data_IF_618092415134
#
_entry.id   IF_618092415134
#
_cell.length_a   1.000
_cell.length_b   1.000
_cell.length_c   1.000
_cell.angle_alpha   90.00
_cell.angle_beta   90.00
_cell.angle_gamma   90.00
#
_symmetry.space_group_name_H-M   'P 1'
#
loop_
_entity.id
_entity.type
_entity.pdbx_description
1 polymer ?
#
# COMPACT_ATOMS: atom_id res chain seq x y z
N UNK A 1 -59.60 -15.97 61.68
CA UNK A 1 -60.84 -17.02 60.92
C UNK A 1 -60.33 -16.83 59.68
N UNK A 2 -59.53 -17.73 59.38
CA UNK A 2 -59.58 -19.08 59.06
C UNK A 2 -60.26 -19.22 57.72
N UNK A 3 -59.50 -20.27 56.73
CA UNK A 3 -60.00 -21.07 55.53
C UNK A 3 -60.96 -20.72 54.50
N UNK A 4 -60.23 -20.88 53.31
CA UNK A 4 -60.59 -21.53 52.40
C UNK A 4 -59.58 -22.15 51.23
N UNK A 5 -59.09 -22.96 51.22
CA UNK A 5 -58.31 -23.74 50.19
C UNK A 5 -59.28 -24.08 49.39
N UNK A 6 -58.84 -24.47 48.10
CA UNK A 6 -59.08 -25.01 47.17
C UNK A 6 -58.77 -25.59 46.24
N UNK A 7 -58.59 -26.96 46.02
CA UNK A 7 -57.10 -27.40 45.17
C UNK A 7 -57.75 -27.90 43.87
N UNK A 8 -56.63 -27.85 43.19
CA UNK A 8 -56.51 -28.77 41.83
C UNK A 8 -57.23 -27.79 39.97
N UNK A 9 -56.07 -27.46 39.21
CA UNK A 9 -56.29 -28.36 38.35
C UNK A 9 -54.77 -28.32 37.29
N UNK A 10 -53.89 -28.99 36.96
CA UNK A 10 -53.10 -29.33 36.47
C UNK A 10 -53.19 -28.23 34.79
N UNK A 11 -52.24 -27.76 34.23
CA UNK A 11 -51.96 -27.41 33.07
C UNK A 11 -50.10 -26.79 33.13
N UNK A 12 -49.24 -27.95 32.95
CA UNK A 12 -48.35 -27.11 32.14
C UNK A 12 -48.38 -26.78 31.06
N UNK A 13 -47.89 -25.88 31.06
CA UNK A 13 -47.82 -25.54 29.06
C UNK A 13 -46.09 -24.82 29.49
N UNK A 14 -44.98 -25.31 28.77
CA UNK A 14 -43.66 -25.07 28.96
C UNK A 14 -44.11 -23.95 27.68
N UNK A 15 -43.69 -22.77 26.96
CA UNK A 15 -43.55 -22.58 26.27
C UNK A 15 -41.96 -21.87 26.17
N UNK A 16 -40.95 -22.58 25.42
CA UNK A 16 -39.76 -22.33 24.90
C UNK A 16 -39.60 -21.32 24.09
N UNK A 17 -39.68 -20.07 24.25
CA UNK A 17 -39.22 -19.37 23.02
C UNK A 17 -38.01 -19.03 22.69
N UNK A 18 -37.52 -20.30 21.86
CA UNK A 18 -35.89 -20.50 21.69
C UNK A 18 -34.94 -18.84 20.97
N UNK A 19 -34.14 -18.49 21.59
CA UNK A 19 -33.79 -17.34 20.86
C UNK A 19 -32.97 -18.22 19.58
N UNK A 20 -33.32 -17.61 18.66
CA UNK A 20 -33.05 -17.40 17.34
C UNK A 20 -31.79 -16.74 17.19
N UNK A 21 -30.63 -17.74 17.12
CA UNK A 21 -29.58 -17.39 16.46
C UNK A 21 -29.38 -16.74 15.06
N UNK A 22 -28.91 -15.63 15.17
CA UNK A 22 -28.64 -14.74 14.33
C UNK A 22 -27.57 -15.17 14.27
N UNK A 23 -27.22 -15.79 13.22
CA UNK A 23 -25.69 -15.80 12.28
C UNK A 23 -26.07 -16.59 10.85
N UNK A 24 -26.14 -16.53 9.96
CA UNK A 24 -24.66 -16.13 8.95
C UNK A 24 -24.40 -15.42 7.64
N UNK A 25 -24.83 -14.11 7.91
CA UNK A 25 -24.81 -13.27 6.32
C UNK A 25 -23.25 -12.76 6.26
N UNK A 26 -22.33 -12.53 7.39
CA UNK A 26 -21.15 -12.58 7.09
C UNK A 26 -20.18 -13.51 6.49
N UNK A 27 -20.21 -14.66 7.33
CA UNK A 27 -19.16 -15.60 6.81
C UNK A 27 -19.45 -15.86 5.45
N UNK A 28 -20.55 -15.75 4.67
CA UNK A 28 -20.63 -16.18 3.00
C UNK A 28 -19.72 -14.99 2.17
N UNK A 29 -19.93 -13.72 2.53
CA UNK A 29 -19.36 -13.11 2.04
C UNK A 29 -17.91 -13.00 2.27
N UNK A 30 -17.68 -12.97 3.36
CA UNK A 30 -16.04 -13.34 3.49
C UNK A 30 -15.13 -14.30 2.69
N UNK A 31 -15.78 -15.26 3.28
CA UNK A 31 -15.21 -16.90 1.87
C UNK A 31 -15.41 -16.56 0.12
N UNK A 32 -16.76 -15.68 0.00
CA UNK A 32 -16.61 -15.53 -1.79
C UNK A 32 -15.20 -14.51 -1.99
N UNK A 33 -14.99 -13.62 -0.88
CA UNK A 33 -13.82 -12.47 -1.25
C UNK A 33 -12.90 -12.86 -1.27
N UNK A 34 -12.50 -14.10 -0.51
CA UNK A 34 -11.07 -14.56 -0.46
C UNK A 34 -11.46 -15.88 -1.53
N UNK A 35 -12.35 -16.47 -1.64
CA UNK A 35 -11.93 -17.33 -3.19
C UNK A 35 -11.67 -16.44 -4.46
N UNK A 36 -12.29 -15.01 -4.63
CA UNK A 36 -11.89 -13.79 -5.61
C UNK A 36 -10.46 -13.70 -5.23
N UNK A 37 -10.01 -13.30 -4.17
CA UNK A 37 -8.47 -12.97 -4.06
C UNK A 37 -7.86 -14.40 -4.74
N UNK A 38 -8.11 -15.08 -4.35
CA UNK A 38 -6.95 -16.53 -4.77
C UNK A 38 -7.22 -16.43 -5.97
N UNK A 39 -8.74 -16.43 -6.99
CA UNK A 39 -8.54 -16.81 -8.09
C UNK A 39 -7.94 -15.86 -9.18
N UNK A 40 -8.03 -14.23 -8.74
CA UNK A 40 -7.12 -13.57 -9.20
C UNK A 40 -5.14 -13.71 -8.97
N UNK A 41 -4.88 -14.14 -8.02
CA UNK A 41 -3.60 -14.75 -7.72
C UNK A 41 -3.32 -15.82 -8.67
N UNK A 42 -4.36 -16.65 -9.09
CA UNK A 42 -3.90 -17.68 -10.38
C UNK A 42 -3.70 -17.30 -11.46
N UNK A 43 -3.96 -16.02 -12.13
CA UNK A 43 -3.82 -15.71 -12.93
C UNK A 43 -2.14 -15.64 -13.60
N UNK A 44 -1.84 -16.38 -14.85
CA UNK A 44 -0.53 -15.93 -15.12
C UNK A 44 -0.37 -16.14 -16.74
N UNK A 45 0.73 -16.59 -16.97
CA UNK A 45 1.13 -16.57 -18.24
C UNK A 45 0.10 -16.93 -19.39
N UNK A 46 -0.05 -16.53 -20.95
CA UNK A 46 -0.98 -17.22 -21.97
C UNK A 46 -2.43 -17.04 -21.34
N UNK A 47 -2.69 -16.34 -20.63
CA UNK A 47 -4.30 -16.47 -20.56
C UNK A 47 -4.52 -17.33 -19.40
N UNK A 48 -3.97 -17.61 -18.64
CA UNK A 48 -4.19 -19.08 -16.98
C UNK A 48 -4.99 -18.06 -16.41
N UNK A 49 -6.50 -18.85 -15.85
CA UNK A 49 -6.76 -18.04 -14.82
C UNK A 49 -7.37 -16.11 -15.02
N UNK A 50 -7.69 -16.38 -16.74
CA UNK A 50 -8.40 -14.88 -16.99
C UNK A 50 -10.23 -14.96 -16.79
N UNK A 51 -10.62 -16.17 -17.01
CA UNK A 51 -11.94 -16.41 -17.00
C UNK A 51 -12.63 -16.65 -15.70
N UNK A 52 -11.70 -17.02 -14.97
CA UNK A 52 -12.06 -16.95 -13.12
C UNK A 52 -11.87 -15.75 -12.66
N UNK A 53 -10.87 -15.09 -13.14
CA UNK A 53 -10.70 -13.61 -12.80
C UNK A 53 -11.44 -12.56 -13.21
N UNK A 54 -11.86 -12.50 -14.35
CA UNK A 54 -12.77 -11.84 -14.86
C UNK A 54 -14.41 -11.90 -14.07
N UNK A 55 -14.71 -13.43 -13.70
CA UNK A 55 -15.77 -13.72 -12.70
C UNK A 55 -15.26 -12.87 -10.93
N UNK A 56 -14.11 -13.39 -10.74
CA UNK A 56 -13.62 -12.67 -9.37
C UNK A 56 -14.10 -11.30 -9.46
N UNK A 57 -13.46 -10.24 -10.57
CA UNK A 57 -13.46 -9.15 -10.76
C UNK A 57 -14.83 -8.26 -10.29
N UNK A 58 -15.83 -9.14 -11.43
CA UNK A 58 -17.02 -9.06 -10.79
C UNK A 58 -18.23 -9.20 -9.52
N UNK A 59 -17.09 -9.91 -8.94
CA UNK A 59 -17.77 -10.01 -7.64
C UNK A 59 -17.40 -8.58 -6.84
N UNK A 60 -15.88 -8.84 -6.74
CA UNK A 60 -15.23 -7.70 -6.22
C UNK A 60 -15.61 -6.34 -6.55
N UNK A 61 -16.15 -6.25 -7.77
CA UNK A 61 -16.35 -4.72 -8.11
C UNK A 61 -17.48 -4.31 -7.29
N UNK A 62 -18.44 -5.48 -6.56
CA UNK A 62 -19.86 -5.25 -5.82
C UNK A 62 -19.26 -5.08 -4.65
N UNK A 63 -18.30 -5.08 -3.88
CA UNK A 63 -17.81 -4.96 -2.53
C UNK A 63 -17.28 -3.92 -2.48
N UNK A 64 -17.25 -3.22 -1.09
CA UNK A 64 -16.58 -1.58 -0.59
C UNK A 64 -15.55 -1.65 -0.70
N UNK A 65 -15.41 -0.23 -0.31
CA UNK A 65 -14.02 0.47 -0.60
C UNK A 65 -13.00 -0.51 1.04
N UNK A 66 -13.85 -1.01 2.29
CA UNK A 66 -13.60 -1.47 3.00
C UNK A 66 -12.82 -2.33 3.14
N UNK A 67 -12.97 -3.27 1.33
CA UNK A 67 -11.55 -4.48 1.32
C UNK A 67 -10.71 -3.73 0.56
N UNK A 68 -10.33 -2.66 0.64
CA UNK A 68 -9.08 -2.24 -0.35
C UNK A 68 -7.83 -2.36 0.48
N UNK A 69 -7.60 -2.70 1.63
CA UNK A 69 -6.06 -2.96 2.30
C UNK A 69 -6.04 -4.27 2.19
N UNK A 70 -7.40 -5.49 2.41
CA UNK A 70 -7.39 -6.95 2.22
C UNK A 70 -6.94 -7.47 0.63
N UNK A 71 -7.46 -6.22 -0.25
CA UNK A 71 -6.76 -6.32 -1.63
C UNK A 71 -5.43 -5.86 -1.68
N UNK A 72 -4.99 -5.00 -1.29
CA UNK A 72 -4.00 -4.66 -1.02
C UNK A 72 -2.20 -5.60 -0.85
N UNK A 73 -3.09 -6.69 0.80
CA UNK A 73 -2.53 -7.27 1.04
C UNK A 73 -2.39 -8.30 -0.09
N UNK A 74 -3.36 -9.11 -0.67
CA UNK A 74 -3.69 -9.48 -2.11
C UNK A 74 -2.22 -9.58 -2.78
N UNK A 75 -1.76 -8.52 -2.88
CA UNK A 75 -0.36 -8.00 -4.10
C UNK A 75 0.70 -8.67 -3.24
N UNK A 76 0.65 -9.18 -2.05
CA UNK A 76 2.25 -9.43 -1.24
C UNK A 76 2.74 -10.89 -2.25
N UNK A 77 4.11 -11.10 -2.64
CA UNK A 77 4.37 -11.91 -2.81
C UNK A 77 3.34 -12.60 -4.35
N UNK A 78 2.54 -11.87 -4.73
CA UNK A 78 1.56 -11.89 -6.10
C UNK A 78 2.93 -12.06 -7.24
N UNK A 79 2.51 -12.70 -8.61
CA UNK A 79 3.39 -12.83 -9.56
C UNK A 79 2.60 -11.59 -10.52
N UNK A 80 3.90 -11.54 -11.73
CA UNK A 80 3.62 -10.03 -12.19
C UNK A 80 2.06 -9.68 -12.89
N UNK A 81 1.82 -11.25 -13.22
CA UNK A 81 0.20 -10.74 -13.95
C UNK A 81 -0.89 -10.55 -12.85
N UNK A 82 -0.68 -11.28 -11.63
CA UNK A 82 -2.09 -11.37 -10.94
C UNK A 82 -1.63 -10.13 -10.09
N UNK A 83 -0.54 -9.38 -9.47
CA UNK A 83 -0.07 -8.28 -9.03
C UNK A 83 -0.76 -7.06 -9.95
N UNK A 84 -0.70 -7.31 -11.75
CA UNK A 84 -1.70 -6.22 -12.28
C UNK A 84 -3.02 -6.01 -12.45
N UNK A 85 -3.97 -7.70 -12.14
CA UNK A 85 -5.11 -7.46 -12.30
C UNK A 85 -5.63 -6.94 -10.72
N UNK A 86 -4.97 -7.37 -9.61
CA UNK A 86 -5.21 -6.84 -8.51
C UNK A 86 -4.98 -4.91 -8.15
N UNK A 87 -4.02 -4.74 -8.80
CA UNK A 87 -3.98 -3.62 -8.84
C UNK A 87 -5.04 -2.72 -9.78
N UNK A 88 -5.61 -3.16 -11.17
CA UNK A 88 -6.67 -2.70 -11.73
C UNK A 88 -8.16 -3.07 -11.03
N UNK A 89 -8.24 -3.63 -10.16
CA UNK A 89 -9.50 -4.27 -9.57
C UNK A 89 -9.24 -3.20 -8.24
N UNK A 90 -7.86 -2.80 -7.39
CA UNK A 90 -8.31 -1.71 -6.63
C UNK A 90 -8.53 -0.25 -6.98
N UNK A 91 -8.10 -0.03 -8.26
CA UNK A 91 -8.17 1.02 -9.23
C UNK A 91 -9.11 1.21 -9.56
N UNK A 92 -10.34 0.38 -10.26
CA UNK A 92 -12.26 0.01 -10.18
C UNK A 92 -12.70 0.24 -8.79
N UNK A 93 -12.29 -0.01 -8.20
CA UNK A 93 -13.27 -0.30 -6.49
C UNK A 93 -13.02 1.58 -6.17
N UNK A 94 -11.74 1.87 -5.98
CA UNK A 94 -11.60 2.72 -5.38
C UNK A 94 -12.22 4.65 -6.30
N UNK A 95 -11.95 4.33 -7.90
CA UNK A 95 -12.51 4.92 -8.74
C UNK A 95 -14.10 5.14 -8.79
N UNK A 96 -14.87 3.83 -8.38
CA UNK A 96 -16.01 4.09 -8.67
C UNK A 96 -17.03 4.19 -7.22
N UNK A 97 -15.95 4.33 -6.38
CA UNK A 97 -16.79 4.13 -4.98
C UNK A 97 -16.61 6.67 -4.72
N UNK A 98 -15.12 6.37 -5.03
CA UNK A 98 -15.12 8.27 -5.10
C UNK A 98 -16.22 8.73 -6.13
N UNK A 99 -16.26 8.31 -7.83
CA UNK A 99 -16.95 8.93 -8.31
C UNK A 99 -18.89 8.58 -8.28
N UNK A 100 -19.18 7.75 -6.81
CA UNK A 100 -20.45 7.95 -6.27
C UNK A 100 -20.45 8.72 -4.90
N UNK A 101 -19.36 9.38 -4.92
CA UNK A 101 -19.22 10.19 -3.79
C UNK A 101 -19.16 9.50 -2.29
N UNK A 102 -18.37 8.22 -2.72
CA UNK A 102 -18.19 7.76 -1.26
C UNK A 102 -16.96 8.09 -1.14
N UNK A 103 -16.16 7.70 0.08
CA UNK A 103 -14.88 7.83 1.00
C UNK A 103 -14.49 6.44 1.01
N UNK A 104 -12.80 6.52 1.01
CA UNK A 104 -11.94 5.08 1.24
C UNK A 104 -11.34 5.42 2.85
N UNK A 105 -11.26 4.33 2.71
CA UNK A 105 -11.03 3.84 4.81
C UNK A 105 -9.44 4.33 4.97
N UNK A 106 -9.19 5.23 5.21
CA UNK A 106 -8.13 6.12 5.22
C UNK A 106 -7.10 6.02 5.96
N UNK A 107 -7.89 5.44 7.17
CA UNK A 107 -6.72 5.28 8.46
C UNK A 107 -6.53 3.76 8.42
N UNK A 108 -7.00 2.52 7.67
CA UNK A 108 -6.56 1.27 7.55
C UNK A 108 -5.60 1.42 6.40
N UNK A 109 -5.39 2.04 5.24
CA UNK A 109 -4.57 2.57 4.00
C UNK A 109 -3.65 3.04 4.60
N UNK A 110 -3.32 4.22 5.52
CA UNK A 110 -2.41 4.85 6.28
C UNK A 110 -1.43 3.83 6.63
N UNK A 111 -2.22 2.43 7.90
CA UNK A 111 -1.68 1.77 8.74
C UNK A 111 -0.90 0.88 7.57
N UNK A 112 -1.66 0.22 6.74
CA UNK A 112 -0.92 -0.40 5.23
C UNK A 112 0.14 0.31 4.90
N UNK A 113 0.37 1.38 4.43
CA UNK A 113 1.42 1.85 4.09
C UNK A 113 2.49 1.73 4.52
N UNK A 114 2.45 2.49 6.20
CA UNK A 114 3.45 2.34 7.35
C UNK A 114 3.96 1.00 7.18
N UNK A 115 3.02 -0.44 7.17
CA UNK A 115 3.80 -1.59 7.60
C UNK A 115 4.71 -1.86 6.71
N UNK A 116 6.19 -1.96 7.17
CA UNK A 116 7.36 -2.30 6.40
C UNK A 116 7.10 -4.20 6.19
N UNK A 117 5.87 -4.62 6.61
CA UNK A 117 6.22 -6.05 5.97
C UNK A 117 5.43 -6.49 4.92
N UNK A 118 4.43 -5.47 4.39
CA UNK A 118 4.11 -5.48 2.72
C UNK A 118 5.12 -5.57 1.78
N UNK A 119 4.73 -6.03 0.71
CA UNK A 119 5.57 -5.75 -0.96
C UNK A 119 5.76 -3.97 -0.76
N UNK A 120 6.65 -3.84 -1.21
CA UNK A 120 6.86 -2.18 -1.61
C UNK A 120 6.11 -2.11 -2.58
N UNK A 121 5.22 -2.09 -3.65
CA UNK A 121 4.16 -2.08 -4.96
C UNK A 121 2.89 -1.81 -4.27
N UNK A 122 2.59 -3.06 -3.20
CA UNK A 122 1.22 -2.44 -2.66
C UNK A 122 1.30 -1.28 -2.04
N UNK A 123 2.26 -1.15 -1.14
CA UNK A 123 2.59 -0.05 -0.35
C UNK A 123 2.58 1.41 -1.00
N UNK A 124 2.91 1.31 -2.08
CA UNK A 124 3.37 2.65 -2.96
C UNK A 124 2.05 3.17 -4.03
N UNK A 125 1.14 1.91 -3.39
CA UNK A 125 -0.30 1.93 -4.28
C UNK A 125 -1.47 2.66 -2.97
N UNK A 126 -1.03 2.03 -1.73
CA UNK A 126 -1.49 2.65 -0.59
C UNK A 126 -1.60 4.36 -0.62
N UNK A 127 -0.02 4.94 -0.88
CA UNK A 127 -0.32 6.41 -1.13
C UNK A 127 -0.41 7.22 -2.28
N UNK A 128 -0.59 6.29 -3.14
CA UNK A 128 -1.04 6.66 -4.47
C UNK A 128 -2.84 6.76 -3.93
N UNK A 129 -3.91 6.19 -3.73
CA UNK A 129 -5.21 5.92 -2.98
C UNK A 129 -5.06 7.45 -1.93
N UNK A 130 -4.24 7.27 -0.75
CA UNK A 130 -4.36 8.57 -0.09
C UNK A 130 -4.36 9.82 -0.32
N UNK A 131 -3.12 10.03 -1.26
CA UNK A 131 -2.79 11.05 -2.40
C UNK A 131 -3.95 11.99 -3.22
N UNK A 132 -4.69 10.93 -3.66
CA UNK A 132 -5.82 10.79 -4.51
C UNK A 132 -6.88 11.35 -3.73
N UNK A 133 -7.33 10.75 -2.64
CA UNK A 133 -8.01 12.16 -1.95
C UNK A 133 -7.97 12.76 -0.66
N UNK A 134 -7.02 13.02 -0.18
CA UNK A 134 -6.28 13.92 0.25
C UNK A 134 -4.85 14.23 0.47
N UNK A 135 -4.63 14.97 -0.42
CA UNK A 135 -2.99 15.51 -1.12
C UNK A 135 -2.22 16.11 0.12
N UNK A 136 -3.50 17.02 0.99
CA UNK A 136 -2.23 17.26 2.27
C UNK A 136 -1.77 16.70 3.21
N UNK A 137 -2.71 15.31 3.46
CA UNK A 137 -2.27 14.55 4.18
C UNK A 137 -1.45 13.56 3.87
N UNK A 138 -1.30 12.91 2.32
CA UNK A 138 -0.24 12.55 1.68
C UNK A 138 0.99 13.43 1.64
N UNK A 139 1.09 14.45 1.76
CA UNK A 139 2.18 15.44 1.60
C UNK A 139 2.96 15.14 3.19
N UNK A 140 2.03 15.33 4.40
CA UNK A 140 2.54 15.08 5.98
C UNK A 140 3.44 13.81 5.58
N UNK A 141 3.08 12.76 5.52
CA UNK A 141 3.78 11.90 5.21
C UNK A 141 4.83 11.77 4.43
N UNK A 142 5.16 12.50 3.32
CA UNK A 142 6.01 12.07 2.75
C UNK A 142 7.75 12.37 3.12
N UNK A 143 8.03 13.27 4.19
CA UNK A 143 9.50 13.51 5.28
C UNK A 143 9.33 12.09 5.79
N UNK A 144 8.58 11.28 5.86
CA UNK A 144 8.94 9.57 6.94
C UNK A 144 9.64 9.01 6.02
N UNK A 145 9.47 8.62 4.73
CA UNK A 145 9.48 8.28 3.55
C UNK A 145 11.07 8.27 3.02
N UNK A 146 11.89 8.90 3.36
CA UNK A 146 13.02 9.18 2.96
C UNK A 146 14.07 7.86 3.38
N UNK A 147 13.79 7.23 4.33
CA UNK A 147 14.45 5.90 4.58
C UNK A 147 13.48 4.89 3.68
N UNK A 148 12.45 4.93 3.60
CA UNK A 148 11.62 3.78 3.32
C UNK A 148 12.74 2.77 2.18
N UNK A 149 11.82 1.31 3.07
CA UNK A 149 12.59 0.33 2.00
C UNK A 149 12.32 0.52 0.47
N UNK A 150 10.69 0.82 0.23
CA UNK A 150 10.29 1.08 -1.35
C UNK A 150 11.08 1.90 -2.11
N UNK A 151 11.67 1.84 -2.90
CA UNK A 151 12.18 2.84 -4.23
C UNK A 151 10.79 4.31 -4.49
N UNK A 152 9.96 3.52 -4.67
CA UNK A 152 8.91 4.36 -5.04
C UNK A 152 8.41 5.09 -3.75
N UNK A 153 8.36 4.63 -2.68
CA UNK A 153 7.74 5.59 -1.57
C UNK A 153 9.02 7.20 -1.05
N UNK A 154 10.60 6.39 -1.52
CA UNK A 154 11.82 7.26 -1.11
C UNK A 154 11.62 8.42 -2.08
N UNK A 155 11.27 7.99 -3.39
CA UNK A 155 11.12 9.10 -4.69
C UNK A 155 10.10 10.11 -4.52
N UNK A 156 9.34 10.12 -3.40
CA UNK A 156 8.33 10.81 -3.58
C UNK A 156 8.81 11.97 -2.19
N UNK A 157 9.58 11.43 -1.28
CA UNK A 157 10.56 12.26 -0.07
C UNK A 157 11.67 12.48 -0.72
N UNK A 158 12.39 12.45 -1.61
CA UNK A 158 13.42 13.12 -2.70
C UNK A 158 12.93 13.83 -3.32
N UNK A 159 11.92 13.94 -4.00
CA UNK A 159 11.41 14.98 -5.03
C UNK A 159 10.63 15.89 -4.54
N UNK A 160 10.34 15.53 -3.17
CA UNK A 160 10.06 16.83 -2.31
C UNK A 160 11.24 17.54 -1.43
N UNK A 161 12.19 16.92 -1.42
CA UNK A 161 13.92 17.47 -0.76
C UNK A 161 14.25 18.73 -1.94
N UNK A 162 13.96 18.23 -3.43
CA UNK A 162 14.57 18.53 -4.74
C UNK A 162 13.80 19.93 -4.28
N UNK A 163 12.52 19.88 -4.67
CA UNK A 163 11.85 21.54 -4.93
C UNK A 163 11.89 21.87 -3.73
N UNK A 164 12.53 21.43 -2.04
CA UNK A 164 12.75 22.70 -1.23
C UNK A 164 14.40 23.45 -1.60
N UNK A 165 14.87 22.74 -2.08
CA UNK A 165 16.30 23.11 -2.54
C UNK A 165 16.23 23.32 -3.59
N UNK A 166 15.67 23.23 -4.32
CA UNK A 166 15.34 24.47 -5.52
C UNK A 166 15.05 25.90 -5.30
N UNK A 167 13.79 25.69 -4.59
CA UNK A 167 13.27 26.56 -3.85
C UNK A 167 14.81 28.11 -2.90
N UNK A 168 15.28 27.24 -1.95
CA UNK A 168 15.98 28.03 -1.22
C UNK A 168 17.42 28.50 -2.30
N UNK A 169 17.48 27.53 -3.35
CA UNK A 169 18.47 28.01 -4.45
C UNK A 169 18.16 29.46 -5.22
N UNK A 170 17.14 29.43 -5.82
CA UNK A 170 16.24 30.52 -6.19
C UNK A 170 16.87 31.55 -5.12
N UNK A 171 16.23 31.66 -4.15
CA UNK A 171 15.75 32.58 -3.14
C UNK A 171 17.11 33.08 -2.51
N UNK A 172 18.50 32.45 -3.37
CA UNK A 172 19.57 32.92 -2.86
C UNK A 172 20.37 32.03 -1.67
N UNK A 173 19.87 31.38 -0.83
CA UNK A 173 20.60 30.54 0.13
C UNK A 173 20.84 29.20 -0.11
N UNK A 174 22.32 29.61 -1.24
CA UNK A 174 22.89 28.14 -1.42
C UNK A 174 23.45 27.49 -0.44
N UNK A 175 23.88 27.53 0.85
CA UNK A 175 24.13 26.62 1.71
C UNK A 175 23.28 25.83 2.01
N UNK A 176 21.61 26.64 2.49
CA UNK A 176 20.56 25.66 2.97
C UNK A 176 20.40 24.76 1.40
N UNK A 177 20.31 25.39 0.56
CA UNK A 177 20.26 24.03 -0.86
C UNK A 177 20.78 23.15 -1.14
N UNK A 178 22.11 23.56 -0.46
CA UNK A 178 23.30 22.76 -0.72
C UNK A 178 23.28 21.29 0.01
N UNK A 179 22.46 21.52 1.33
CA UNK A 179 22.13 20.92 2.49
C UNK A 179 21.30 19.80 2.00
N UNK A 180 19.86 20.03 1.52
CA UNK A 180 19.28 19.53 1.17
C UNK A 180 19.08 18.53 -0.26
N UNK A 181 19.97 19.10 -0.90
CA UNK A 181 20.69 18.44 -2.43
C UNK A 181 21.40 17.26 -1.38
N UNK A 182 22.29 17.36 -0.79
CA UNK A 182 22.91 16.67 -0.13
C UNK A 182 22.04 15.20 0.49
N UNK A 183 21.41 15.94 1.62
CA UNK A 183 20.23 14.92 2.05
C UNK A 183 19.44 13.97 0.98
N UNK A 184 18.91 14.49 -0.05
CA UNK A 184 18.17 14.08 -1.44
C UNK A 184 19.05 13.01 -1.77
N UNK A 185 20.33 13.54 -1.85
CA UNK A 185 21.37 12.38 -2.54
C UNK A 185 21.34 11.28 -1.91
N UNK A 186 21.64 11.31 -0.60
CA UNK A 186 21.92 10.06 -0.02
C UNK A 186 21.22 9.13 0.12
N UNK A 187 19.77 9.79 -0.15
CA UNK A 187 18.39 8.79 -0.02
C UNK A 187 18.13 8.53 -1.38
N UNK A 188 18.60 8.74 -2.47
CA UNK A 188 17.85 8.43 -3.71
C UNK A 188 18.14 7.28 -4.06
N UNK A 189 17.49 6.83 -4.98
CA UNK A 189 18.02 5.24 -5.79
C UNK A 189 18.14 5.26 -6.89
N UNK A 190 16.53 6.16 -7.45
CA UNK A 190 16.53 6.39 -8.99
C UNK A 190 17.69 6.88 -9.88
N UNK A 191 18.14 6.80 -10.88
CA UNK A 191 19.17 7.48 -11.89
C UNK A 191 18.60 8.47 -12.12
N UNK A 192 17.59 9.14 -12.84
CA UNK A 192 17.01 10.54 -12.82
C UNK A 192 17.12 11.37 -11.95
N UNK A 193 16.77 10.97 -10.53
CA UNK A 193 16.78 11.43 -9.30
C UNK A 193 18.40 12.36 -8.89
N UNK A 194 19.23 10.93 -8.96
CA UNK A 194 20.60 11.13 -8.38
C UNK A 194 21.68 11.60 -9.56
N UNK A 195 21.13 12.09 -10.99
CA UNK A 195 21.82 12.82 -12.17
C UNK A 195 21.42 14.19 -11.65
N UNK A 196 19.90 14.57 -11.50
CA UNK A 196 19.47 15.15 -11.04
C UNK A 196 20.08 16.77 -10.12
N UNK A 197 20.32 15.91 -9.12
CA UNK A 197 20.20 16.44 -7.43
C UNK A 197 22.16 16.73 -7.34
N UNK A 198 22.79 15.75 -8.44
CA UNK A 198 23.86 15.73 -8.71
C UNK A 198 24.47 17.21 -9.93
N UNK A 199 23.32 17.21 -10.50
CA UNK A 199 23.83 18.54 -11.13
C UNK A 199 23.85 19.76 -10.90
N UNK A 200 22.68 19.75 -9.75
CA UNK A 200 22.26 21.00 -9.54
C UNK A 200 23.29 21.32 -7.93
N UNK A 201 24.16 20.05 -7.59
CA UNK A 201 25.33 20.16 -6.72
C UNK A 201 26.20 21.19 -7.39
N UNK A 202 26.45 20.18 -8.68
CA UNK A 202 27.48 20.87 -9.31
C UNK A 202 27.63 22.31 -9.60
N UNK A 203 26.44 22.73 -10.10
CA UNK A 203 25.90 24.44 -10.52
C UNK A 203 26.48 25.19 -9.17
N UNK A 204 26.19 24.72 -7.47
CA UNK A 204 26.61 25.30 -6.65
C UNK A 204 27.81 24.69 -6.04
N UNK A 205 28.74 24.50 -7.06
CA UNK A 205 30.15 24.61 -6.53
C UNK A 205 30.56 23.09 -6.18
N UNK A 206 29.79 22.41 -5.73
CA UNK A 206 30.29 21.10 -4.64
C UNK A 206 30.32 20.25 -6.12
N UNK A 207 31.35 19.21 -5.37
CA UNK A 207 31.91 18.13 -6.51
C UNK A 207 31.01 16.65 -5.68
N UNK A 208 30.36 15.81 -6.86
CA UNK A 208 29.69 14.78 -6.08
C UNK A 208 30.47 13.35 -7.17
N UNK A 209 30.81 12.66 -6.14
CA UNK A 209 31.63 11.29 -6.68
C UNK A 209 30.34 10.21 -6.78
N UNK A 210 29.96 10.18 -7.94
CA UNK A 210 29.04 8.89 -8.14
C UNK A 210 29.44 7.91 -8.03
N UNK A 211 30.58 7.35 -8.59
CA UNK A 211 31.32 6.28 -8.17
C UNK A 211 31.32 5.80 -6.72
N UNK A 212 31.51 6.82 -5.89
CA UNK A 212 31.63 6.17 -4.61
C UNK A 212 30.14 6.05 -4.17
N UNK A 213 29.09 7.26 -4.54
CA UNK A 213 27.59 6.83 -4.20
C UNK A 213 27.09 5.70 -4.80
N UNK A 214 27.39 5.70 -5.87
CA UNK A 214 26.70 3.98 -5.93
C UNK A 214 27.67 2.68 -5.50
N UNK A 215 28.53 2.95 -5.20
CA UNK A 215 29.37 1.68 -4.49
C UNK A 215 30.07 1.23 -5.20
N UNK A 216 30.43 1.28 -6.51
CA UNK A 216 31.40 0.89 -7.36
C UNK A 216 32.16 0.38 -6.78
N UNK A 217 32.84 -0.44 -6.81
CA UNK A 217 34.40 -1.18 -6.73
C UNK A 217 35.51 -0.83 -7.38
N UNK A 218 35.80 0.15 -7.58
CA UNK A 218 36.47 0.36 -8.74
C UNK A 218 38.14 -0.32 -8.13
N UNK A 219 38.47 -0.73 -7.20
CA UNK A 219 39.65 -1.59 -6.62
C UNK A 219 39.35 -2.83 -6.20
N UNK A 220 40.01 -4.03 -7.05
CA UNK A 220 39.95 -5.56 -6.76
C UNK A 220 41.56 -5.85 -6.81
N UNK A 221 41.65 -7.35 -6.02
CA UNK A 221 42.14 -7.67 -6.61
C UNK A 221 41.98 -9.56 -6.60
N UNK A 222 42.44 -9.97 -7.97
CA UNK A 222 42.33 -11.16 -7.78
C UNK A 222 43.10 -12.78 -7.43
N UNK A 223 43.33 -13.26 -6.95
CA UNK A 223 43.94 -13.94 -6.69
C UNK A 223 43.74 -15.79 -7.45
N UNK A 224 44.91 -16.05 -8.09
CA UNK A 224 44.78 -17.41 -8.85
C UNK A 224 46.39 -17.90 -8.53
N UNK A 225 46.22 -19.37 -9.30
CA UNK A 225 45.27 -20.24 -9.82
C UNK A 225 44.92 -21.32 -8.25
N UNK A 226 43.44 -21.77 -8.01
CA UNK A 226 43.23 -22.87 -7.51
C UNK A 226 43.74 -24.38 -8.12
N UNK A 227 44.77 -24.67 -7.44
CA UNK A 227 44.47 -25.81 -8.44
C UNK A 227 43.43 -27.23 -7.73
N UNK A 228 43.18 -27.90 -8.75
CA UNK A 228 42.04 -28.87 -8.46
C UNK A 228 42.19 -30.63 -8.51
#
# INVERSE_FOLDING_TARGET
>A
SFSCVRLSRFFVVTAALGLAWSASLGQAADGDFDKSVVALRAVGGEGQGNAAAGQALQRLAKVGADTLPALLAGMDGANPFAANYLRSTIEVIAGNTLAKGGTLPMVELGEFLLNRSHDAKPRALAFELIRRVDAEAAEQLIPGLLGDPSVDLRREAVARLLGQAEGLAKAGNKPAAVLLYRQALDAARDLDQIKSISGALRELGRKVNLTRHFGFLVDWQMAGPFHN
#
